data_IF_589875132146
#
_entry.id   IF_589875132146
#
_cell.length_a   1.000
_cell.length_b   1.000
_cell.length_c   1.000
_cell.angle_alpha   90.00
_cell.angle_beta   90.00
_cell.angle_gamma   90.00
#
_symmetry.space_group_name_H-M   'P 1'
#
loop_
_entity.id
_entity.type
_entity.pdbx_description
1 polymer ?
#
# COMPACT_ATOMS: atom_id res chain seq x y z
N UNK A 1 2.38 11.81 4.23
CA UNK A 1 3.45 10.70 4.51
C UNK A 1 3.35 9.62 3.48
N UNK A 2 4.39 8.79 3.20
CA UNK A 2 4.43 7.43 2.68
C UNK A 2 4.04 6.42 3.76
N UNK A 3 3.03 5.57 3.57
CA UNK A 3 2.39 4.53 4.39
C UNK A 3 3.86 3.18 4.24
N UNK A 4 4.05 2.79 5.09
CA UNK A 4 4.97 1.27 4.96
C UNK A 4 4.10 0.19 4.36
N UNK A 5 4.50 -0.69 3.50
CA UNK A 5 3.92 -1.98 2.88
C UNK A 5 3.31 -2.67 4.13
N UNK A 6 3.13 -2.87 5.63
CA UNK A 6 2.63 -3.33 6.54
C UNK A 6 1.70 -2.47 6.90
N UNK A 7 1.76 -1.15 6.84
CA UNK A 7 0.44 -0.87 7.33
C UNK A 7 -0.36 -0.19 5.75
N UNK A 8 -0.49 -0.25 5.07
CA UNK A 8 -0.85 -0.02 3.73
C UNK A 8 -1.78 -1.77 3.57
N UNK A 9 -1.25 -2.68 3.56
CA UNK A 9 -1.95 -4.33 3.91
C UNK A 9 -2.68 -3.90 4.99
N UNK A 10 -2.46 -3.64 6.28
CA UNK A 10 -3.43 -3.86 7.42
C UNK A 10 -4.81 -2.97 6.95
N UNK A 11 -4.23 -1.93 6.13
CA UNK A 11 -5.50 -0.82 5.99
C UNK A 11 -6.72 -0.80 5.02
N UNK A 12 -5.74 -2.11 4.00
CA UNK A 12 -6.55 -2.98 2.99
C UNK A 12 -7.53 -4.25 3.27
N UNK A 13 -6.96 -4.67 4.11
CA UNK A 13 -7.54 -6.18 4.79
C UNK A 13 -9.09 -6.26 4.95
N UNK A 14 -9.82 -5.23 5.97
CA UNK A 14 -11.12 -5.33 6.47
C UNK A 14 -11.57 -5.17 4.81
N UNK A 15 -11.68 -4.27 4.38
CA UNK A 15 -12.06 -4.17 2.91
C UNK A 15 -12.10 -5.98 2.21
N UNK A 16 -10.96 -6.07 2.11
CA UNK A 16 -10.73 -7.75 1.48
C UNK A 16 -11.67 -8.53 2.08
N UNK A 17 -11.55 -8.56 3.15
CA UNK A 17 -12.03 -9.29 3.98
C UNK A 17 -13.83 -9.48 4.36
N UNK A 18 -14.34 -8.32 4.10
CA UNK A 18 -15.50 -7.63 3.86
C UNK A 18 -15.60 -7.95 2.16
N UNK A 19 -15.03 -8.30 1.24
CA UNK A 19 -15.46 -8.57 -0.15
C UNK A 19 -15.38 -10.20 -0.67
N UNK A 20 -14.46 -10.87 0.40
CA UNK A 20 -14.34 -12.32 0.43
C UNK A 20 -15.79 -12.52 1.27
N UNK A 21 -16.33 -12.33 2.37
CA UNK A 21 -17.48 -12.41 3.11
C UNK A 21 -18.54 -12.54 2.49
N UNK A 22 -19.06 -11.46 1.49
CA UNK A 22 -19.97 -11.33 0.69
C UNK A 22 -19.98 -12.26 -0.45
N UNK A 23 -18.52 -12.70 -0.99
CA UNK A 23 -18.62 -13.99 -1.95
C UNK A 23 -18.51 -15.02 -1.10
N UNK A 24 -18.47 -15.63 0.26
CA UNK A 24 -19.36 -16.61 0.70
C UNK A 24 -20.16 -17.13 0.71
N UNK A 25 -21.38 -15.66 1.35
CA UNK A 25 -22.23 -15.83 1.59
C UNK A 25 -22.87 -15.68 0.40
N UNK A 26 -22.78 -15.10 -0.72
CA UNK A 26 -23.76 -15.67 -2.02
C UNK A 26 -23.68 -17.28 -2.40
N UNK A 27 -22.32 -17.45 -2.32
CA UNK A 27 -21.70 -19.35 -2.74
C UNK A 27 -23.28 -19.65 -1.46
N UNK A 28 -23.13 -19.67 -0.56
CA UNK A 28 -23.58 -20.27 0.68
C UNK A 28 -25.43 -20.40 0.68
N UNK A 29 -26.22 -18.94 0.16
CA UNK A 29 -27.24 -18.46 -0.01
C UNK A 29 -27.70 -19.36 -1.72
N UNK A 30 -26.65 -19.54 -2.69
CA UNK A 30 -27.29 -20.06 -3.67
C UNK A 30 -27.19 -21.70 -2.93
N UNK A 31 -26.85 -22.33 -2.26
CA UNK A 31 -26.66 -23.49 -2.21
C UNK A 31 -27.80 -23.75 -1.42
N UNK A 32 -28.24 -22.85 -0.13
CA UNK A 32 -29.19 -23.13 0.73
C UNK A 32 -31.06 -22.63 0.08
N UNK A 33 -30.99 -21.82 -0.87
CA UNK A 33 -32.26 -21.92 -1.85
C UNK A 33 -32.26 -22.75 -3.19
N UNK A 34 -31.24 -23.80 -3.15
CA UNK A 34 -31.50 -25.21 -3.95
C UNK A 34 -31.55 -26.14 -3.11
N UNK A 35 -31.32 -26.64 -1.59
CA UNK A 35 -31.90 -27.33 -0.54
C UNK A 35 -32.88 -27.53 -0.24
N UNK A 36 -34.03 -26.28 -0.29
CA UNK A 36 -35.11 -26.30 -0.03
C UNK A 36 -36.55 -26.45 -1.41
N UNK A 37 -35.67 -26.96 -2.32
CA UNK A 37 -36.69 -27.06 -4.17
C UNK A 37 -36.88 -28.24 -4.23
N UNK A 38 -36.26 -29.20 -3.22
CA UNK A 38 -35.60 -30.81 -3.59
C UNK A 38 -35.97 -31.91 -2.59
N UNK A 39 -37.61 -31.92 -2.28
CA UNK A 39 -38.11 -33.04 -1.79
C UNK A 39 -38.34 -34.40 -2.87
N UNK A 40 -38.01 -33.71 -4.35
CA UNK A 40 -38.24 -35.26 -5.40
C UNK A 40 -37.47 -34.90 -6.15
N UNK A 41 -36.65 -36.77 -6.72
CA UNK A 41 -36.16 -36.53 -8.30
C UNK A 41 -34.91 -36.74 -8.21
N UNK A 42 -34.68 -38.22 -8.95
CA UNK A 42 -33.45 -38.59 -9.36
C UNK A 42 -31.93 -38.63 -8.95
N UNK A 43 -31.12 -39.76 -9.09
CA UNK A 43 -29.77 -40.16 -9.01
C UNK A 43 -28.84 -39.49 -9.54
N UNK A 44 -29.26 -39.47 -10.78
CA UNK A 44 -27.76 -38.50 -11.51
C UNK A 44 -27.91 -37.29 -11.50
N UNK A 45 -29.09 -36.81 -11.18
CA UNK A 45 -28.95 -34.86 -11.07
C UNK A 45 -28.33 -34.81 -9.48
N UNK A 46 -28.57 -35.16 -8.70
CA UNK A 46 -28.00 -35.74 -7.19
C UNK A 46 -26.43 -35.12 -7.23
N UNK A 47 -26.18 -35.98 -8.44
CA UNK A 47 -24.15 -35.90 -8.50
C UNK A 47 -23.99 -34.68 -9.07
N UNK A 48 -24.78 -34.33 -10.22
CA UNK A 48 -24.11 -32.97 -11.18
C UNK A 48 -24.53 -32.09 -10.16
N UNK A 49 -25.38 -31.96 -9.07
CA UNK A 49 -25.96 -30.81 -7.93
C UNK A 49 -24.40 -31.04 -7.13
N UNK A 50 -24.17 -31.83 -6.43
CA UNK A 50 -22.88 -32.15 -5.75
C UNK A 50 -21.61 -31.69 -6.07
N UNK A 51 -21.60 -31.69 -7.31
CA UNK A 51 -19.83 -31.14 -8.28
C UNK A 51 -20.00 -29.92 -8.15
N UNK A 52 -21.72 -29.31 -8.69
CA UNK A 52 -21.55 -28.17 -9.35
C UNK A 52 -21.45 -27.42 -7.86
N UNK A 53 -22.09 -27.06 -6.74
CA UNK A 53 -21.61 -27.16 -5.26
C UNK A 53 -20.41 -26.62 -5.16
N UNK A 54 -19.56 -27.87 -5.05
CA UNK A 54 -18.21 -28.32 -4.85
C UNK A 54 -17.14 -27.58 -5.47
N UNK A 55 -17.57 -26.92 -6.81
CA UNK A 55 -16.80 -26.29 -7.66
C UNK A 55 -17.14 -24.71 -7.87
N UNK A 56 -18.23 -24.20 -7.17
CA UNK A 56 -18.49 -22.82 -6.70
C UNK A 56 -18.07 -22.83 -5.28
N UNK A 57 -17.65 -23.62 -4.25
CA UNK A 57 -16.94 -23.00 -2.59
C UNK A 57 -15.61 -23.13 -3.42
N UNK A 58 -14.93 -23.79 -4.47
CA UNK A 58 -13.44 -23.78 -4.85
C UNK A 58 -13.58 -22.59 -5.65
N UNK A 59 -14.43 -22.15 -6.41
CA UNK A 59 -14.19 -20.75 -6.82
C UNK A 59 -13.73 -19.59 -6.28
N UNK A 60 -14.96 -19.75 -5.33
CA UNK A 60 -14.60 -18.68 -4.30
C UNK A 60 -13.42 -18.35 -3.15
N UNK A 61 -12.85 -19.74 -3.09
CA UNK A 61 -11.33 -19.54 -2.41
C UNK A 61 -10.49 -19.23 -3.42
N UNK A 62 -10.56 -19.33 -4.35
CA UNK A 62 -9.75 -19.51 -5.53
C UNK A 62 -9.67 -17.98 -6.02
N UNK A 63 -10.53 -16.76 -5.58
CA UNK A 63 -10.93 -15.63 -5.45
C UNK A 63 -10.61 -15.02 -4.80
N UNK A 64 -10.54 -15.37 -3.11
CA UNK A 64 -10.12 -15.02 -1.82
C UNK A 64 -8.60 -14.92 -2.10
N UNK A 65 -7.74 -16.18 -2.27
CA UNK A 65 -6.22 -16.52 -2.21
C UNK A 65 -5.66 -15.39 -3.42
N UNK A 66 -6.19 -14.98 -4.13
CA UNK A 66 -6.34 -14.51 -5.59
C UNK A 66 -6.22 -12.85 -5.00
N UNK A 67 -7.40 -12.46 -4.63
CA UNK A 67 -7.64 -11.23 -3.63
C UNK A 67 -6.54 -10.51 -2.39
N UNK A 68 -5.99 -11.78 -1.61
CA UNK A 68 -5.62 -11.52 -0.58
C UNK A 68 -3.93 -11.52 -1.22
N UNK A 69 -3.47 -12.29 -2.24
CA UNK A 69 -1.94 -12.42 -2.87
C UNK A 69 -1.80 -11.37 -3.41
N UNK A 70 -2.79 -10.73 -3.87
CA UNK A 70 -2.97 -9.21 -5.05
C UNK A 70 -2.59 -8.06 -3.77
N UNK A 71 -2.92 -7.79 -3.02
CA UNK A 71 -2.93 -6.92 -2.10
C UNK A 71 -1.64 -7.06 -1.91
N UNK A 72 -1.21 -8.22 -1.07
CA UNK A 72 -0.02 -8.48 -0.45
C UNK A 72 1.49 -7.95 -1.78
N UNK A 73 0.91 -8.61 -2.68
CA UNK A 73 1.88 -8.19 -4.12
C UNK A 73 2.19 -6.42 -4.45
N UNK A 74 1.03 -6.23 -4.60
CA UNK A 74 1.00 -5.23 -4.78
C UNK A 74 1.18 -3.57 -3.62
N UNK A 75 1.41 -4.06 -2.46
CA UNK A 75 1.98 -3.41 -1.54
C UNK A 75 3.52 -3.57 -1.00
N UNK A 76 3.77 -4.79 -1.61
CA UNK A 76 5.17 -4.52 -1.86
C UNK A 76 6.12 -4.24 -2.91
N UNK A 77 5.53 -4.31 -3.99
CA UNK A 77 5.97 -3.49 -5.37
C UNK A 77 6.10 -2.22 -5.15
N UNK A 78 4.79 -1.67 -4.49
CA UNK A 78 4.57 -0.30 -4.94
C UNK A 78 5.47 0.58 -3.44
N UNK A 79 6.32 -0.76 -2.59
CA UNK A 79 7.26 0.36 -1.50
C UNK A 79 8.89 -0.45 -2.36
N UNK A 80 8.69 -0.83 -3.62
CA UNK A 80 10.15 -0.68 -4.61
C UNK A 80 10.25 0.84 -5.15
N UNK A 81 9.19 1.68 -5.37
CA UNK A 81 9.30 2.51 -5.93
C UNK A 81 9.97 3.92 -5.32
N UNK A 82 10.30 4.01 -4.06
CA UNK A 82 10.44 5.06 -3.49
C UNK A 82 11.50 4.91 -2.51
N UNK A 83 12.34 5.26 -2.03
CA UNK A 83 13.47 5.54 -1.19
C UNK A 83 12.92 4.79 0.19
N UNK A 84 11.51 5.37 0.47
CA UNK A 84 10.68 5.49 1.86
C UNK A 84 10.00 4.08 1.86
N UNK A 85 9.39 3.81 0.92
CA UNK A 85 8.54 2.89 1.02
C UNK A 85 8.95 1.26 1.78
N UNK A 86 10.46 1.12 1.43
CA UNK A 86 11.02 -0.22 1.85
C UNK A 86 12.08 0.25 2.47
N UNK A 87 12.18 -0.19 3.65
CA UNK A 87 13.39 0.01 4.93
C UNK A 87 14.94 -0.23 4.27
N UNK A 88 15.30 -1.31 3.64
CA UNK A 88 16.62 -1.87 3.05
C UNK A 88 16.71 -0.69 2.06
N UNK A 89 16.22 0.34 1.21
CA UNK A 89 16.87 0.90 0.42
C UNK A 89 17.50 2.72 1.51
N UNK A 90 16.97 2.72 2.60
CA UNK A 90 17.62 3.92 3.88
C UNK A 90 19.04 3.19 4.05
N UNK A 91 19.32 2.02 4.26
CA UNK A 91 20.97 1.37 4.72
C UNK A 91 21.35 1.59 3.59
N UNK A 92 20.91 0.87 2.61
CA UNK A 92 21.63 1.64 0.95
C UNK A 92 22.24 2.99 0.65
N UNK A 93 21.15 4.02 1.17
CA UNK A 93 21.82 5.65 1.30
C UNK A 93 22.39 5.94 2.57
N UNK A 94 22.39 5.21 3.37
CA UNK A 94 23.28 5.84 4.69
C UNK A 94 24.45 5.14 3.99
N UNK A 95 24.91 4.22 3.18
CA UNK A 95 26.51 3.68 2.51
C UNK A 95 27.40 5.02 2.33
N UNK A 96 28.30 5.26 3.00
CA UNK A 96 29.08 6.33 2.65
C UNK A 96 29.71 6.34 1.29
N UNK A 97 30.21 5.64 0.64
CA UNK A 97 29.98 5.09 -1.20
C UNK A 97 29.07 6.35 -1.91
N UNK A 98 27.84 5.82 -1.09
CA UNK A 98 26.32 6.14 -1.90
C UNK A 98 25.75 7.15 -1.48
N UNK A 99 25.94 7.55 -0.69
CA UNK A 99 25.10 8.67 0.33
C UNK A 99 25.04 10.06 -0.48
N UNK A 100 26.36 10.78 -1.32
CA UNK A 100 26.41 11.79 -1.85
C UNK A 100 25.71 11.76 -3.31
N UNK A 101 25.27 10.54 -3.70
CA UNK A 101 24.64 10.38 -4.78
C UNK A 101 23.28 9.61 -5.24
N UNK A 102 22.97 9.03 -3.79
CA UNK A 102 21.46 8.48 -4.08
C UNK A 102 20.17 9.94 -3.39
N UNK A 103 20.21 10.93 -3.91
CA UNK A 103 19.06 10.95 -3.64
C UNK A 103 17.94 10.74 -3.56
N UNK A 104 16.64 11.02 -2.92
CA UNK A 104 15.28 10.64 -3.00
C UNK A 104 14.53 10.65 -4.30
N UNK A 105 14.80 12.00 -5.32
CA UNK A 105 14.09 11.63 -6.57
C UNK A 105 14.98 11.13 -7.30
N UNK A 106 16.28 11.18 -7.33
CA UNK A 106 17.04 9.72 -8.17
C UNK A 106 16.71 8.32 -8.01
N UNK A 107 16.68 8.27 -7.07
CA UNK A 107 15.72 6.47 -6.24
C UNK A 107 14.82 6.71 -7.11
N UNK A 108 13.66 7.54 -7.54
CA UNK A 108 12.32 7.64 -7.74
C UNK A 108 12.10 7.44 -9.33
N UNK A 109 13.38 8.23 -9.89
CA UNK A 109 13.39 7.87 -11.77
C UNK A 109 13.86 6.60 -11.69
N UNK A 110 14.42 5.70 -11.07
CA UNK A 110 14.83 4.56 -11.06
C UNK A 110 13.83 3.18 -10.56
N UNK A 111 13.91 3.57 -9.49
CA UNK A 111 12.62 2.60 -8.78
C UNK A 111 11.08 3.03 -9.32
N UNK A 112 10.71 3.74 -9.77
CA UNK A 112 9.57 3.88 -10.23
C UNK A 112 9.09 2.98 -11.81
N UNK A 113 10.16 3.18 -12.43
CA UNK A 113 10.22 2.50 -13.58
C UNK A 113 9.90 0.78 -13.22
N UNK A 114 10.42 0.16 -12.09
CA UNK A 114 10.59 -0.87 -12.18
C UNK A 114 10.10 -1.42 -10.90
N UNK A 115 9.45 -0.76 -10.29
CA UNK A 115 7.73 -0.86 -9.53
C UNK A 115 6.72 -0.77 -10.41
N UNK A 116 6.64 -0.19 -11.42
CA UNK A 116 5.44 -0.42 -12.39
C UNK A 116 5.65 -1.88 -13.17
N UNK A 117 6.66 -2.21 -13.58
CA UNK A 117 6.61 -3.62 -14.19
C UNK A 117 6.24 -4.28 -13.51
N UNK A 118 6.86 -4.17 -12.44
CA UNK A 118 6.39 -5.39 -11.07
C UNK A 118 5.22 -5.71 -10.88
N UNK A 119 4.49 -4.49 -10.84
CA UNK A 119 2.90 -4.89 -10.79
C UNK A 119 2.18 -5.47 -11.82
N UNK A 120 2.84 -5.04 -13.25
CA UNK A 120 1.95 -5.60 -14.62
C UNK A 120 2.46 -7.09 -14.22
N UNK A 121 3.92 -7.38 -13.91
CA UNK A 121 4.12 -8.55 -14.16
C UNK A 121 3.33 -9.38 -12.57
N UNK A 122 3.43 -8.87 -11.90
CA UNK A 122 2.49 -9.83 -10.14
C UNK A 122 0.90 -9.85 -10.52
N UNK A 123 0.43 -8.78 -11.82
CA UNK A 123 -1.00 -8.56 -12.14
C UNK A 123 -1.57 -9.91 -13.32
N UNK A 124 -0.25 -9.57 -14.19
CA UNK A 124 -0.08 -11.29 -15.33
C UNK A 124 -0.22 -12.61 -14.60
N UNK A 125 0.99 -12.49 -13.80
CA UNK A 125 0.79 -13.99 -13.21
C UNK A 125 -0.60 -14.25 -12.42
N UNK A 126 -1.17 -13.62 -11.67
CA UNK A 126 -2.00 -13.58 -10.90
C UNK A 126 -3.05 -13.92 -11.56
N UNK A 127 -3.46 -13.31 -13.06
CA UNK A 127 -4.42 -13.31 -13.28
C UNK A 127 -4.03 -14.71 -14.12
N UNK A 128 -3.27 -14.92 -14.95
CA UNK A 128 -2.93 -16.27 -15.67
C UNK A 128 -3.16 -17.53 -14.90
N UNK A 129 -2.94 -17.54 -13.49
CA UNK A 129 -2.98 -18.28 -12.79
C UNK A 129 -4.47 -18.60 -11.87
N UNK A 130 -4.68 -17.28 -11.60
CA UNK A 130 -6.22 -17.98 -11.06
C UNK A 130 -7.31 -17.43 -12.06
N UNK A 131 -7.11 -16.04 -11.72
CA UNK A 131 -8.42 -15.69 -13.02
C UNK A 131 -8.76 -16.29 -13.76
N UNK A 132 -7.56 -16.62 -14.64
CA UNK A 132 -8.34 -17.06 -15.86
C UNK A 132 -8.79 -18.64 -16.21
N UNK A 133 -8.91 -19.27 -14.62
CA UNK A 133 -9.69 -20.48 -14.66
C UNK A 133 -10.58 -20.38 -13.73
N UNK A 134 -11.38 -19.10 -13.47
CA UNK A 134 -12.44 -18.75 -13.06
C UNK A 134 -13.70 -18.35 -13.82
N UNK A 135 -14.60 -19.34 -14.08
CA UNK A 135 -15.86 -19.20 -14.87
C UNK A 135 -17.22 -18.80 -14.26
N UNK A 136 -16.94 -17.54 -13.38
CA UNK A 136 -17.87 -16.42 -12.37
C UNK A 136 -18.97 -16.82 -13.03
N UNK A 137 -19.58 -18.16 -12.70
CA UNK A 137 -20.91 -18.45 -13.43
C UNK A 137 -21.83 -18.55 -12.06
N UNK A 138 -21.75 -18.47 -11.08
CA UNK A 138 -22.80 -18.44 -9.83
C UNK A 138 -22.12 -16.94 -9.24
N UNK A 139 -21.65 -15.88 -9.50
CA UNK A 139 -21.27 -15.09 -8.41
C UNK A 139 -22.25 -13.68 -9.35
N UNK A 140 -23.51 -13.31 -8.84
CA UNK A 140 -24.49 -12.07 -9.21
C UNK A 140 -23.48 -10.61 -9.15
N UNK A 141 -23.27 -10.25 -10.80
CA UNK A 141 -22.15 -9.37 -10.75
C UNK A 141 -22.92 -7.72 -9.93
N UNK A 142 -24.22 -8.29 -9.67
CA UNK A 142 -25.08 -6.98 -8.94
C UNK A 142 -24.86 -6.70 -7.70
N UNK A 143 -24.59 -8.32 -6.88
CA UNK A 143 -24.69 -8.11 -5.13
C UNK A 143 -23.40 -7.64 -5.27
N UNK A 144 -22.24 -8.15 -5.67
CA UNK A 144 -21.03 -7.64 -5.96
C UNK A 144 -20.81 -5.98 -5.83
N UNK A 145 -21.59 -5.44 -6.94
CA UNK A 145 -21.75 -3.92 -7.24
C UNK A 145 -22.73 -3.36 -6.00
N UNK A 146 -23.67 -3.60 -5.48
CA UNK A 146 -23.78 -3.47 -4.39
C UNK A 146 -23.40 -3.42 -2.86
N UNK A 147 -22.35 -4.45 -2.34
CA UNK A 147 -21.61 -4.50 -1.54
C UNK A 147 -20.51 -3.57 -1.96
N UNK A 148 -19.99 -3.39 -3.00
CA UNK A 148 -18.83 -2.36 -3.32
C UNK A 148 -19.64 -0.95 -2.85
N UNK A 149 -20.59 -0.36 -3.25
CA UNK A 149 -21.50 0.53 -3.21
C UNK A 149 -21.55 1.11 -1.81
N UNK A 150 -21.95 0.26 -0.84
CA UNK A 150 -22.01 0.14 0.86
C UNK A 150 -20.87 0.50 1.13
N UNK A 151 -19.81 -0.43 0.50
CA UNK A 151 -18.42 0.27 1.42
C UNK A 151 -17.79 1.30 1.05
N UNK A 152 -18.19 1.71 -0.25
CA UNK A 152 -17.59 3.25 -0.91
C UNK A 152 -18.48 4.14 0.08
N UNK A 153 -19.88 4.00 0.52
CA UNK A 153 -20.96 4.79 1.20
C UNK A 153 -19.83 4.99 2.77
N UNK A 154 -19.46 3.49 2.83
CA UNK A 154 -18.65 3.64 4.69
C UNK A 154 -17.62 4.91 4.72
N UNK A 155 -16.69 4.63 3.80
CA UNK A 155 -15.50 5.52 3.59
C UNK A 155 -15.81 7.19 3.40
N UNK A 156 -17.13 7.21 3.01
CA UNK A 156 -17.56 8.71 2.33
C UNK A 156 -16.94 9.76 1.54
N UNK A 157 -17.57 11.11 1.43
CA UNK A 157 -16.66 11.98 0.70
C UNK A 157 -15.20 12.53 1.29
N UNK A 158 -14.06 12.91 0.88
CA UNK A 158 -12.69 13.57 1.44
C UNK A 158 -13.01 14.75 2.33
N UNK A 159 -12.77 14.20 3.56
CA UNK A 159 -12.85 15.41 4.65
C UNK A 159 -11.55 16.81 3.96
N UNK A 160 -11.93 18.14 4.42
CA UNK A 160 -11.02 19.11 4.35
C UNK A 160 -9.69 19.09 4.89
N UNK A 161 -9.29 18.12 6.41
CA UNK A 161 -8.19 18.30 6.57
C UNK A 161 -7.64 16.63 5.77
N UNK A 162 -8.03 15.82 5.17
CA UNK A 162 -7.31 14.95 4.53
C UNK A 162 -7.16 15.36 3.17
N UNK A 163 -8.14 16.38 2.21
CA UNK A 163 -7.52 16.95 1.40
C UNK A 163 -6.38 18.08 1.71
N UNK A 164 -6.39 18.70 2.56
CA UNK A 164 -4.88 19.49 2.82
C UNK A 164 -3.97 18.50 3.44
N UNK A 165 -4.28 17.65 4.03
CA UNK A 165 -2.59 16.28 3.42
C UNK A 165 -2.18 16.02 2.76
N UNK A 166 -3.36 15.66 1.77
CA UNK A 166 -2.72 14.99 0.35
C UNK A 166 -2.36 15.84 -0.30
N UNK A 167 -2.65 17.56 -0.41
CA UNK A 167 -2.02 18.65 -0.84
C UNK A 167 -0.93 18.95 -0.88
N UNK A 168 -0.32 18.93 0.70
CA UNK A 168 0.90 18.90 1.59
C UNK A 168 1.33 17.80 0.93
N UNK A 169 1.69 16.25 0.98
CA UNK A 169 2.03 15.34 0.90
C UNK A 169 1.88 15.36 -0.92
N UNK A 170 1.10 15.91 -1.52
CA UNK A 170 2.10 15.99 -3.21
C UNK A 170 3.15 17.17 -3.79
N UNK A 171 2.43 18.34 -2.92
CA UNK A 171 3.96 19.37 -3.15
C UNK A 171 5.41 19.07 -2.44
N UNK A 172 5.24 18.01 -1.36
CA UNK A 172 6.50 17.11 -0.75
C UNK A 172 6.79 16.46 -2.07
N UNK A 173 6.18 15.31 -2.32
CA UNK A 173 6.76 14.77 -3.44
C UNK A 173 7.06 15.16 -5.02
N UNK A 174 6.09 16.44 -5.17
CA UNK A 174 6.70 17.34 -5.90
C UNK A 174 8.18 17.81 -6.07
N UNK A 175 8.43 18.41 -4.87
CA UNK A 175 9.41 19.13 -4.27
C UNK A 175 10.68 18.14 -4.35
N UNK A 176 10.65 17.00 -3.74
CA UNK A 176 11.57 15.91 -3.81
C UNK A 176 11.87 15.34 -4.89
N UNK A 177 11.07 15.16 -6.26
CA UNK A 177 11.13 14.78 -7.34
C UNK A 177 12.04 16.22 -8.10
N UNK A 178 11.71 17.39 -8.17
CA UNK A 178 12.71 18.11 -8.69
C UNK A 178 13.47 18.72 -8.44
N UNK A 179 13.79 18.62 -7.06
CA UNK A 179 15.37 18.83 -6.20
C UNK A 179 16.65 18.76 -6.91
N UNK A 180 16.84 16.95 -7.17
CA UNK A 180 17.76 17.08 -7.89
C UNK A 180 18.20 17.16 -9.70
N UNK A 181 16.95 17.33 -10.24
CA UNK A 181 16.96 17.78 -11.52
C UNK A 181 17.34 19.44 -11.62
N UNK A 182 16.45 20.32 -10.56
CA UNK A 182 16.26 21.78 -10.35
C UNK A 182 16.38 22.80 -9.97
N UNK A 183 17.13 22.28 -9.10
CA UNK A 183 17.27 22.93 -7.25
C UNK A 183 18.80 22.60 -7.33
N UNK A 184 19.84 21.71 -7.45
CA UNK A 184 20.83 21.26 -7.01
C UNK A 184 21.73 21.69 -8.58
N UNK A 185 21.74 21.83 -9.73
CA UNK A 185 22.24 22.71 -10.31
C UNK A 185 22.24 24.37 -10.46
N UNK A 186 21.51 24.59 -9.64
CA UNK A 186 21.36 26.90 -9.84
C UNK A 186 21.50 26.68 -8.09
N UNK A 187 21.46 25.80 -7.05
CA UNK A 187 21.91 26.72 -5.84
C UNK A 187 23.25 26.02 -5.11
N UNK A 188 24.35 26.07 -6.05
CA UNK A 188 25.43 25.85 -5.41
C UNK A 188 26.00 27.23 -4.38
N UNK A 189 25.89 27.29 -2.88
CA UNK A 189 26.36 28.11 -2.31
C UNK A 189 27.76 27.68 -2.20
N UNK A 190 29.13 29.01 -2.13
CA UNK A 190 30.30 28.89 -1.80
C UNK A 190 31.04 27.83 -0.67
N UNK A 191 30.23 26.92 -0.31
CA UNK A 191 30.29 26.05 0.89
C UNK A 191 30.11 24.73 0.33
N UNK A 192 29.80 24.29 -0.79
CA UNK A 192 29.76 23.32 -1.19
C UNK A 192 28.89 22.25 -0.90
N UNK A 193 27.64 22.59 0.13
CA UNK A 193 26.47 21.78 0.43
C UNK A 193 25.37 23.03 0.20
N UNK A 194 24.49 22.18 -0.60
CA UNK A 194 23.13 22.45 -0.97
C UNK A 194 22.63 22.64 0.54
N UNK A 195 22.22 24.41 0.91
CA UNK A 195 21.49 24.23 2.23
C UNK A 195 20.00 23.64 2.55
N UNK A 196 19.87 22.82 1.35
CA UNK A 196 18.48 22.08 1.27
C UNK A 196 18.60 20.32 0.80
N UNK A 197 18.66 19.87 2.12
CA UNK A 197 18.86 18.49 1.91
C UNK A 197 17.46 17.46 1.87
N UNK A 198 17.55 16.47 1.08
CA UNK A 198 16.29 15.39 1.39
C UNK A 198 15.73 15.55 3.17
N UNK A 199 16.26 15.26 3.92
CA UNK A 199 15.51 15.69 5.17
C UNK A 199 15.33 16.88 5.51
N UNK A 200 15.49 18.04 5.06
CA UNK A 200 14.78 18.97 5.42
C UNK A 200 13.65 19.42 4.45
N UNK A 201 13.51 18.16 3.33
CA UNK A 201 12.13 18.77 2.29
C UNK A 201 11.12 17.99 2.77
N UNK A 202 11.49 16.48 3.95
CA UNK A 202 10.97 15.62 4.48
C UNK A 202 10.10 15.73 5.49
N UNK A 203 11.30 16.51 6.42
CA UNK A 203 10.47 17.41 8.03
C UNK A 203 10.04 19.02 7.61
N UNK A 204 9.90 19.61 7.15
CA UNK A 204 9.20 20.43 6.46
C UNK A 204 7.83 20.53 6.24
N UNK A 205 7.00 19.90 5.81
CA UNK A 205 5.62 19.54 5.49
C UNK A 205 5.08 18.76 7.13
N UNK A 206 6.02 17.96 7.63
CA UNK A 206 5.07 17.66 9.33
C UNK A 206 4.89 18.96 9.95
N UNK A 207 6.24 19.84 10.09
CA UNK A 207 6.24 20.99 10.71
C UNK A 207 4.91 21.66 10.16
N UNK A 208 5.14 22.10 9.19
CA UNK A 208 3.57 22.56 8.47
C UNK A 208 2.15 22.06 9.04
N UNK A 209 2.10 20.86 8.97
CA UNK A 209 0.86 20.44 9.65
C UNK A 209 0.73 20.03 10.95
N UNK A 210 1.61 20.69 11.76
CA UNK A 210 1.07 21.27 12.70
C UNK A 210 1.16 22.73 12.82
N UNK A 211 1.49 23.35 12.07
CA UNK A 211 0.39 25.04 12.00
C UNK A 211 -1.12 24.97 11.13
N UNK A 212 -1.43 23.85 10.78
CA UNK A 212 -2.74 24.31 9.92
C UNK A 212 -3.63 23.70 11.04
N UNK A 213 -4.43 24.60 11.08
CA UNK A 213 -6.01 24.07 12.12
C UNK A 213 -6.63 22.95 11.60
N UNK A 214 -7.14 21.82 11.87
CA UNK A 214 -8.31 20.92 12.06
C UNK A 214 -9.35 21.49 11.76
N UNK A 215 -10.17 21.06 10.84
CA UNK A 215 -11.68 21.88 10.65
C UNK A 215 -12.64 20.84 11.06
N UNK A 216 -12.33 19.52 10.98
CA UNK A 216 -13.07 18.25 11.57
C UNK A 216 -12.99 18.26 13.14
N UNK A 217 -11.78 18.79 13.87
CA UNK A 217 -11.42 18.74 14.80
C UNK A 217 -11.20 19.74 15.65
N UNK A 218 -12.25 20.35 16.00
CA UNK A 218 -12.27 21.98 16.37
C UNK A 218 -10.95 22.25 17.70
N UNK A 219 -10.30 23.09 17.28
CA UNK A 219 -8.94 23.00 18.44
C UNK A 219 -7.60 22.42 18.29
N UNK A 220 -7.99 21.31 17.37
CA UNK A 220 -6.44 20.84 17.26
C UNK A 220 -5.92 21.02 16.10
N UNK A 221 -4.57 21.23 15.85
CA UNK A 221 -4.11 20.83 14.10
C UNK A 221 -3.99 19.29 13.73
N UNK A 222 -4.31 19.61 12.56
CA UNK A 222 -4.11 18.19 11.73
C UNK A 222 -3.48 17.36 12.19
N UNK A 223 -2.32 17.77 12.26
CA UNK A 223 -1.55 16.64 13.09
C UNK A 223 -1.18 16.97 14.10
N UNK A 224 -1.34 16.09 15.14
CA UNK A 224 -0.81 16.21 16.54
C UNK A 224 0.21 15.25 16.98
N UNK A 225 0.78 15.76 17.97
CA UNK A 225 2.05 14.86 19.12
C UNK A 225 1.79 13.98 19.64
N UNK A 226 0.56 13.72 19.93
CA UNK A 226 0.52 11.91 20.48
C UNK A 226 0.30 11.34 19.78
N UNK A 227 -0.27 11.36 18.26
CA UNK A 227 -0.49 11.00 17.04
C UNK A 227 0.69 10.06 16.31
N UNK A 228 1.54 11.65 16.68
CA UNK A 228 2.88 11.53 15.78
C UNK A 228 3.70 10.14 16.97
N UNK A 229 3.66 10.69 18.28
CA UNK A 229 4.51 9.14 19.01
C UNK A 229 4.20 8.03 18.72
N UNK A 230 2.70 7.75 18.86
CA UNK A 230 1.96 6.63 18.77
C UNK A 230 2.03 6.01 17.35
N UNK A 231 2.38 6.19 16.36
CA UNK A 231 2.30 6.11 15.36
C UNK A 231 4.00 5.77 14.58
N UNK A 232 4.60 6.96 14.84
CA UNK A 232 6.46 6.86 14.50
C UNK A 232 7.38 5.80 15.46
N UNK A 233 8.22 4.85 13.96
CA UNK A 233 8.57 3.88 14.97
C UNK A 233 10.47 4.54 15.24
N UNK A 234 9.97 4.90 15.85
CA UNK A 234 11.17 5.44 16.76
C UNK A 234 12.58 4.20 17.44
N UNK A 235 12.09 3.02 17.50
CA UNK A 235 12.84 1.70 17.28
C UNK A 235 13.42 0.83 15.97
N UNK A 236 12.59 1.80 14.90
CA UNK A 236 13.26 1.68 13.69
C UNK A 236 14.53 2.83 13.45
N UNK A 237 14.43 3.64 13.62
CA UNK A 237 15.32 5.01 13.67
C UNK A 237 16.89 4.63 14.49
N UNK A 238 16.44 3.90 15.20
CA UNK A 238 17.33 4.20 16.45
C UNK A 238 18.44 2.50 15.50
N UNK A 239 17.44 1.12 15.09
CA UNK A 239 18.03 0.37 14.52
C UNK A 239 18.98 0.51 13.55
N UNK A 240 18.53 1.95 12.53
CA UNK A 240 19.04 2.26 11.28
C UNK A 240 20.24 3.04 11.72
N UNK A 241 20.58 3.65 12.45
CA UNK A 241 21.60 4.57 13.54
C UNK A 241 22.42 3.79 13.71
N UNK A 242 21.98 2.84 14.34
CA UNK A 242 23.07 2.20 15.33
C UNK A 242 23.51 0.54 14.31
N UNK A 243 22.93 0.26 13.22
CA UNK A 243 23.50 -0.42 12.17
C UNK A 243 24.72 0.56 11.20
N UNK A 244 24.72 1.64 11.02
CA UNK A 244 25.39 2.49 10.00
C UNK A 244 26.78 3.12 10.73
N UNK A 245 25.85 3.10 12.34
CA UNK A 245 27.30 3.40 13.07
C UNK A 245 28.50 2.25 13.71
N UNK A 246 27.62 1.20 13.63
CA UNK A 246 28.87 -0.36 13.06
C UNK A 246 29.44 -0.42 12.44
N UNK A 247 28.78 -0.38 11.15
CA UNK A 247 29.24 -0.61 9.96
C UNK A 247 30.68 0.26 10.19
N UNK A 248 30.22 2.13 10.27
CA UNK A 248 31.69 2.58 10.53
C UNK A 248 32.29 2.54 11.10
N UNK A 249 32.19 1.66 12.13
CA UNK A 249 33.53 1.48 13.25
C UNK A 249 34.16 0.23 12.47
N UNK A 250 33.39 -0.51 11.72
CA UNK A 250 34.45 -1.76 10.88
C UNK A 250 35.46 -1.26 10.04
N UNK A 251 34.64 0.00 8.84
CA UNK A 251 35.70 0.72 8.11
C UNK A 251 36.35 1.26 8.61
N UNK A 252 36.22 1.91 9.91
CA UNK A 252 37.31 2.52 10.40
C UNK A 252 38.89 2.04 10.90
N UNK A 253 38.38 0.69 11.71
CA UNK A 253 38.48 -0.55 12.66
C UNK A 253 39.58 -1.36 11.46
N UNK A 254 39.70 -1.10 10.14
CA UNK A 254 40.18 -1.90 9.31
C UNK A 254 39.37 -3.27 9.27
N UNK A 255 38.41 -4.02 9.99
CA UNK A 255 37.91 -5.22 9.41
C UNK A 255 37.04 -5.44 8.73
#
# INVERSE_FOLDING_TARGET
>A
MFCNSVAVTLLITPFAIGLMNAAEEQVRNAVDAHDTDGDSVETGEAQDRQASSERSVKEVQQFADCLLLGIAYSATCGGIATITGTLNHYFLAGEALLSSELTWGRWFTFGFPISLVTVLLAYASLYFRYIRAMKFNGIDHEVLEAEYKDLLQEVGPFSRDELAVALVQLAQIVLLVIRPFAISPFITTEFGSTLINDATIACAPVVLLFFIPSIVRPGQAVLTWPAVHEKFDFGLLLLIGGALAISSGFIQSGL
#
